data_IF_992607661278
#
_entry.id   IF_992607661278
#
_cell.length_a   1.000
_cell.length_b   1.000
_cell.length_c   1.000
_cell.angle_alpha   90.00
_cell.angle_beta   90.00
_cell.angle_gamma   90.00
#
_symmetry.space_group_name_H-M   'P 1'
#
loop_
_entity.id
_entity.type
_entity.pdbx_description
1 polymer ?
#
# COMPACT_ATOMS: atom_id res chain seq x y z
N UNK A 1 -1.59 -26.86 -11.70
CA UNK A 1 -1.77 -25.33 -11.21
C UNK A 1 0.08 -25.06 -11.10
N UNK A 2 0.82 -24.32 -12.12
CA UNK A 2 2.25 -24.04 -12.11
C UNK A 2 2.10 -23.62 -10.32
N UNK A 3 2.82 -23.63 -9.24
CA UNK A 3 3.13 -23.54 -7.94
C UNK A 3 4.18 -22.42 -8.11
N UNK A 4 4.12 -21.37 -8.44
CA UNK A 4 4.79 -20.34 -8.10
C UNK A 4 5.26 -20.26 -6.68
N UNK A 5 6.69 -20.44 -6.60
CA UNK A 5 7.56 -20.26 -5.40
C UNK A 5 8.34 -19.13 -4.62
N UNK A 6 7.74 -18.82 -3.67
CA UNK A 6 8.38 -17.03 -3.05
C UNK A 6 8.91 -17.29 -1.92
N UNK A 7 10.07 -16.45 -2.42
CA UNK A 7 11.07 -15.93 -0.87
C UNK A 7 10.42 -14.87 -0.29
N UNK A 8 10.48 -15.39 1.12
CA UNK A 8 9.86 -14.48 1.91
C UNK A 8 10.76 -13.91 3.14
N UNK A 9 11.56 -12.63 2.46
CA UNK A 9 12.23 -11.87 3.09
C UNK A 9 11.96 -10.82 4.25
N UNK A 10 12.20 -11.68 5.62
CA UNK A 10 12.09 -10.70 6.74
C UNK A 10 13.29 -9.90 7.12
N UNK A 11 12.75 -8.86 7.80
CA UNK A 11 14.35 -8.25 8.72
C UNK A 11 13.73 -8.42 9.87
N UNK A 12 15.15 -8.46 10.70
CA UNK A 12 14.79 -9.00 11.88
C UNK A 12 15.85 -7.73 12.91
N UNK A 13 15.27 -6.83 13.96
CA UNK A 13 16.01 -5.93 14.85
C UNK A 13 15.39 -5.93 16.52
N UNK A 14 16.25 -6.54 17.51
CA UNK A 14 15.71 -6.09 18.37
C UNK A 14 14.49 -6.86 18.81
N UNK A 15 13.70 -8.15 18.32
CA UNK A 15 12.65 -8.68 18.07
C UNK A 15 12.69 -10.04 18.29
N UNK A 16 13.09 -10.76 18.99
CA UNK A 16 13.86 -12.44 18.81
C UNK A 16 11.65 -13.03 19.30
N UNK A 17 11.37 -12.77 20.02
CA UNK A 17 10.24 -13.60 20.47
C UNK A 17 9.49 -13.52 19.42
N UNK A 18 9.03 -12.06 19.18
CA UNK A 18 8.22 -11.54 17.87
C UNK A 18 8.54 -11.88 16.58
N UNK A 19 10.12 -12.24 16.22
CA UNK A 19 10.49 -12.84 14.96
C UNK A 19 10.09 -14.18 15.24
N UNK A 20 9.78 -15.14 16.05
CA UNK A 20 9.34 -16.66 16.38
C UNK A 20 8.04 -16.82 15.99
N UNK A 21 7.62 -16.09 16.39
CA UNK A 21 6.19 -15.89 16.14
C UNK A 21 5.84 -15.75 14.51
N UNK A 22 6.48 -15.08 13.54
CA UNK A 22 6.26 -14.77 12.45
C UNK A 22 6.85 -16.10 11.91
N UNK A 23 7.86 -16.32 12.09
CA UNK A 23 8.59 -17.95 11.26
C UNK A 23 7.81 -18.85 11.81
N UNK A 24 7.28 -18.73 12.82
CA UNK A 24 6.41 -20.41 13.31
C UNK A 24 4.91 -20.09 12.63
N UNK A 25 4.49 -18.96 12.49
CA UNK A 25 3.52 -18.67 11.97
C UNK A 25 3.14 -19.09 10.48
N UNK A 26 4.47 -18.76 9.64
CA UNK A 26 4.66 -19.25 8.28
C UNK A 26 4.84 -20.80 7.88
N UNK A 27 5.75 -21.21 8.82
CA UNK A 27 5.82 -23.15 8.86
C UNK A 27 4.33 -23.76 9.09
N UNK A 28 3.45 -22.83 9.84
CA UNK A 28 1.84 -23.21 10.67
C UNK A 28 1.38 -23.36 8.98
N UNK A 29 1.22 -22.35 8.13
CA UNK A 29 0.15 -21.45 7.77
C UNK A 29 0.59 -21.37 6.17
N UNK A 30 1.87 -22.19 5.59
CA UNK A 30 1.98 -22.25 4.03
C UNK A 30 2.79 -23.29 3.51
N UNK A 31 2.36 -23.56 2.53
CA UNK A 31 2.58 -25.12 2.30
C UNK A 31 3.92 -25.73 2.02
N UNK A 32 4.61 -26.48 2.34
CA UNK A 32 6.39 -26.65 2.48
C UNK A 32 6.07 -27.13 1.18
N UNK A 33 7.54 -26.53 1.04
CA UNK A 33 8.16 -26.79 -0.02
C UNK A 33 8.16 -25.42 -1.27
N UNK A 34 6.86 -24.35 -1.19
CA UNK A 34 6.16 -23.30 -1.67
C UNK A 34 7.15 -22.10 -1.30
N UNK A 35 7.50 -22.21 -0.75
CA UNK A 35 8.20 -20.74 0.21
C UNK A 35 9.58 -21.48 0.47
N UNK A 36 10.75 -20.52 0.58
CA UNK A 36 11.87 -20.11 1.25
C UNK A 36 12.11 -19.09 2.28
N UNK A 37 12.98 -19.24 3.51
CA UNK A 37 12.84 -18.03 4.69
C UNK A 37 14.08 -17.67 4.49
N UNK A 38 14.13 -15.82 4.44
CA UNK A 38 15.35 -15.46 4.20
C UNK A 38 15.43 -14.51 5.44
N UNK A 39 16.27 -14.34 6.76
CA UNK A 39 16.26 -13.44 7.69
C UNK A 39 17.48 -12.99 7.94
N UNK A 40 17.26 -11.41 7.62
CA UNK A 40 18.26 -10.40 7.49
C UNK A 40 18.08 -9.67 8.86
N UNK A 41 19.18 -10.16 9.99
CA UNK A 41 19.09 -9.66 11.38
C UNK A 41 20.22 -8.36 10.77
N UNK A 42 19.32 -7.17 11.76
CA UNK A 42 19.98 -6.26 11.18
C UNK A 42 20.98 -5.05 12.33
N UNK A 43 21.84 -6.25 13.11
CA UNK A 43 22.69 -6.21 14.36
C UNK A 43 21.90 -5.87 15.42
N UNK A 44 21.18 -7.52 15.77
CA UNK A 44 20.25 -7.23 16.93
C UNK A 44 21.06 -7.50 18.01
N UNK A 45 21.16 -7.15 19.40
CA UNK A 45 21.46 -7.23 20.66
C UNK A 45 20.78 -8.23 21.36
N UNK A 46 19.57 -8.50 21.42
CA UNK A 46 19.12 -9.54 21.52
C UNK A 46 19.54 -10.74 21.82
N UNK A 47 18.96 -11.80 21.80
CA UNK A 47 19.05 -13.45 21.58
C UNK A 47 18.83 -13.74 20.52
N UNK A 48 17.98 -12.81 19.46
CA UNK A 48 17.75 -13.12 17.49
C UNK A 48 18.62 -13.94 17.00
N UNK A 49 20.16 -13.39 16.84
CA UNK A 49 21.08 -13.90 15.78
C UNK A 49 21.38 -15.13 16.87
N UNK A 50 21.54 -15.48 17.74
CA UNK A 50 21.87 -16.74 18.61
C UNK A 50 20.26 -17.73 18.38
N UNK A 51 19.37 -17.86 18.56
CA UNK A 51 18.02 -18.33 17.74
C UNK A 51 17.85 -18.21 16.59
N UNK A 52 18.01 -17.79 15.37
CA UNK A 52 17.99 -17.83 14.26
C UNK A 52 18.94 -18.74 13.75
N UNK A 53 20.41 -18.80 14.50
CA UNK A 53 20.95 -19.60 14.06
C UNK A 53 21.24 -21.09 14.19
N UNK A 54 19.90 -21.28 15.07
CA UNK A 54 19.45 -22.64 15.31
C UNK A 54 18.49 -23.17 14.74
N UNK A 55 17.91 -22.30 13.79
CA UNK A 55 16.54 -22.36 12.71
C UNK A 55 17.24 -23.35 11.49
N UNK A 56 16.44 -24.54 11.30
CA UNK A 56 16.40 -25.65 9.91
C UNK A 56 16.49 -24.67 8.87
N UNK A 57 16.30 -24.55 7.44
CA UNK A 57 15.86 -24.19 6.38
C UNK A 57 15.54 -22.85 6.54
N UNK A 58 16.32 -21.73 6.99
CA UNK A 58 16.41 -20.04 7.17
C UNK A 58 17.99 -19.79 6.64
N UNK A 59 17.45 -19.18 5.64
CA UNK A 59 18.76 -18.33 5.21
C UNK A 59 18.91 -16.88 5.92
N UNK A 60 20.23 -17.25 6.85
CA UNK A 60 20.48 -15.93 7.66
C UNK A 60 21.76 -15.48 7.34
N UNK A 61 21.29 -13.68 7.41
CA UNK A 61 22.38 -12.85 7.05
C UNK A 61 22.52 -11.94 8.13
N UNK A 62 23.56 -12.00 9.32
CA UNK A 62 23.73 -11.37 10.38
C UNK A 62 24.68 -10.33 10.01
N UNK A 63 23.66 -8.94 9.98
CA UNK A 63 24.67 -7.81 10.42
C UNK A 63 25.35 -7.38 10.90
N UNK A 64 26.32 -6.92 11.01
CA UNK A 64 27.60 -6.44 12.28
C UNK A 64 27.05 -4.56 12.27
N UNK A 65 26.45 -4.21 11.78
CA UNK A 65 25.50 -2.74 12.14
C UNK A 65 24.68 -2.70 11.16
N UNK A 66 23.65 -1.79 11.96
CA UNK A 66 22.33 -1.45 11.18
C UNK A 66 22.28 -0.83 9.84
N UNK A 67 21.51 -1.64 8.62
CA UNK A 67 21.44 -1.16 7.42
C UNK A 67 20.39 -0.62 6.97
N UNK A 68 19.62 -0.17 7.67
CA UNK A 68 18.29 0.30 8.10
C UNK A 68 17.18 -0.78 7.19
N UNK A 69 16.16 -0.54 6.71
CA UNK A 69 14.97 -1.63 6.35
C UNK A 69 15.28 -1.65 4.99
N UNK A 70 15.36 -0.64 4.26
CA UNK A 70 15.79 -0.79 2.80
C UNK A 70 16.98 -1.73 2.51
N UNK A 71 18.51 -1.31 3.12
CA UNK A 71 19.21 -1.69 2.52
C UNK A 71 19.45 -3.43 3.57
N UNK A 72 18.85 -3.33 4.41
CA UNK A 72 18.46 -4.78 4.83
C UNK A 72 17.72 -5.84 3.82
N UNK A 73 16.39 -4.84 3.51
CA UNK A 73 15.65 -6.23 2.96
C UNK A 73 16.00 -6.71 1.75
N UNK A 74 17.37 -5.48 1.08
CA UNK A 74 18.00 -5.44 -0.36
C UNK A 74 19.14 -6.74 -0.21
N UNK A 75 19.73 -7.07 0.84
CA UNK A 75 20.53 -8.12 1.25
C UNK A 75 19.60 -9.22 0.99
N UNK A 76 18.47 -9.52 1.83
CA UNK A 76 17.74 -10.45 1.19
C UNK A 76 17.12 -11.04 -0.10
N UNK A 77 15.97 -10.07 -0.38
CA UNK A 77 16.14 -10.02 -1.99
C UNK A 77 17.67 -10.70 -2.89
N UNK A 78 18.64 -10.02 -2.42
CA UNK A 78 19.74 -10.36 -3.38
C UNK A 78 20.04 -12.01 -3.26
N UNK A 79 19.94 -12.29 -2.06
CA UNK A 79 19.80 -13.82 -1.88
C UNK A 79 18.75 -14.68 -2.35
N UNK A 80 17.89 -14.61 -2.56
CA UNK A 80 16.25 -15.08 -2.81
C UNK A 80 16.65 -16.16 -4.44
N UNK A 81 16.26 -17.43 -3.81
CA UNK A 81 16.10 -18.12 -5.15
C UNK A 81 15.72 -17.81 -6.54
N UNK A 82 16.35 -17.94 -7.08
CA UNK A 82 15.99 -17.56 -8.81
C UNK A 82 14.78 -18.15 -9.56
N UNK A 83 14.19 -17.12 -10.11
CA UNK A 83 12.48 -17.77 -10.64
C UNK A 83 11.47 -17.58 -9.68
N UNK A 84 11.48 -17.43 -7.82
CA UNK A 84 11.32 -17.22 -6.71
C UNK A 84 10.25 -15.74 -6.95
N UNK A 85 8.96 -15.25 -6.84
CA UNK A 85 8.56 -14.35 -5.91
C UNK A 85 9.49 -13.85 -4.85
N UNK A 86 9.38 -12.62 -4.74
CA UNK A 86 9.89 -11.92 -3.17
C UNK A 86 8.46 -11.03 -2.59
N UNK A 87 8.82 -11.97 -1.48
CA UNK A 87 7.53 -11.32 -0.27
C UNK A 87 8.61 -10.65 0.77
N UNK A 88 8.48 -9.60 0.93
CA UNK A 88 9.17 -8.34 2.07
C UNK A 88 7.79 -8.67 3.03
N UNK A 89 8.09 -8.96 4.03
CA UNK A 89 7.46 -9.60 5.25
C UNK A 89 7.68 -8.84 6.29
N UNK A 90 7.48 -8.11 7.53
CA UNK A 90 7.52 -7.35 8.82
C UNK A 90 7.74 -8.71 9.85
N UNK A 91 8.71 -8.31 10.64
CA UNK A 91 9.16 -9.79 11.66
C UNK A 91 8.00 -9.65 12.94
N UNK A 92 7.28 -8.19 13.18
CA UNK A 92 6.20 -8.52 13.71
C UNK A 92 4.69 -8.42 13.22
N UNK A 93 4.51 -9.57 12.11
CA UNK A 93 3.49 -10.17 11.52
C UNK A 93 3.05 -11.06 11.92
N UNK A 94 1.77 -12.01 12.27
CA UNK A 94 1.28 -13.36 12.12
C UNK A 94 0.94 -13.45 11.01
N UNK A 95 0.67 -14.45 10.04
CA UNK A 95 0.26 -14.76 8.95
C UNK A 95 -0.80 -15.64 9.55
N UNK A 96 -1.37 -16.23 8.38
CA UNK A 96 -2.82 -16.77 9.05
C UNK A 96 -3.55 -17.78 7.61
N UNK A 97 -4.22 -18.80 8.17
CA UNK A 97 -4.24 -19.45 7.24
C UNK A 97 -5.03 -19.08 5.77
N UNK A 98 -4.45 -19.53 4.56
CA UNK A 98 -4.61 -19.30 3.15
C UNK A 98 -3.88 -18.02 2.59
N UNK A 99 -3.12 -17.35 3.32
CA UNK A 99 -2.79 -15.90 2.95
C UNK A 99 -1.45 -15.71 1.59
N UNK A 100 -0.81 -17.08 1.42
CA UNK A 100 -0.07 -16.37 0.68
C UNK A 100 -0.47 -16.86 -0.78
N UNK A 101 -1.70 -18.44 -0.64
CA UNK A 101 -1.98 -18.73 -1.70
C UNK A 101 -2.93 -17.62 -2.34
N UNK A 102 -3.83 -16.88 -1.63
CA UNK A 102 -4.40 -15.76 -2.12
C UNK A 102 -3.84 -14.62 -2.78
N UNK A 103 -2.96 -14.27 -1.96
CA UNK A 103 -2.11 -13.29 -2.39
C UNK A 103 -1.53 -13.43 -4.10
N UNK A 104 -1.15 -15.39 -4.24
CA UNK A 104 -0.50 -15.65 -5.46
C UNK A 104 -1.57 -15.80 -6.77
N UNK A 105 -2.92 -16.02 -5.85
CA UNK A 105 -3.93 -15.68 -6.88
C UNK A 105 -3.86 -14.16 -7.47
N UNK A 106 -4.42 -13.68 -6.65
CA UNK A 106 -4.10 -11.86 -7.24
C UNK A 106 -3.00 -12.02 -8.05
N UNK A 107 -1.83 -12.01 -7.55
CA UNK A 107 -0.62 -11.13 -8.43
C UNK A 107 -0.41 -11.99 -9.99
N UNK A 108 -1.10 -13.12 -9.76
CA UNK A 108 -0.68 -13.99 -11.40
C UNK A 108 -2.61 -13.92 -12.02
N UNK A 109 -3.47 -12.87 -11.34
CA UNK A 109 -4.83 -12.56 -12.21
C UNK A 109 -4.77 -12.22 -13.32
N UNK A 110 -3.49 -10.94 -13.38
CA UNK A 110 -2.62 -10.67 -14.99
C UNK A 110 -1.72 -10.42 -15.22
N UNK A 111 -1.22 -10.61 -16.49
CA UNK A 111 0.70 -10.51 -16.69
C UNK A 111 0.84 -9.24 -16.24
N UNK A 112 0.08 -7.64 -16.14
CA UNK A 112 0.46 -7.19 -15.63
C UNK A 112 0.41 -6.44 -14.05
N UNK A 113 0.03 -7.21 -13.34
CA UNK A 113 -0.10 -7.31 -12.24
C UNK A 113 1.31 -7.53 -11.64
N UNK A 114 1.95 -6.37 -10.80
CA UNK A 114 3.80 -6.42 -10.32
C UNK A 114 3.46 -6.66 -9.16
N UNK A 115 2.67 -6.35 -8.21
CA UNK A 115 2.91 -6.86 -6.74
C UNK A 115 1.48 -6.23 -5.64
N UNK A 116 1.45 -7.18 -5.14
CA UNK A 116 -0.09 -7.28 -4.24
C UNK A 116 0.31 -7.23 -2.70
N UNK A 117 -0.39 -6.53 -1.88
CA UNK A 117 -0.60 -6.96 -0.61
C UNK A 117 -2.00 -6.88 -0.06
N UNK A 118 -1.99 -7.14 1.72
CA UNK A 118 -3.34 -7.93 2.22
C UNK A 118 -4.05 -6.42 3.06
N UNK A 119 -4.74 -6.83 3.60
CA UNK A 119 -5.27 -5.84 4.70
C UNK A 119 -4.91 -6.55 6.59
N UNK A 120 -4.97 -5.96 7.36
CA UNK A 120 -4.48 -5.97 8.43
C UNK A 120 -5.14 -5.00 9.98
N UNK A 121 -5.12 -5.74 11.07
CA UNK A 121 -5.24 -4.93 12.29
C UNK A 121 -4.84 -3.57 12.32
N UNK A 122 -3.46 -3.29 11.79
CA UNK A 122 -2.35 -1.84 12.04
C UNK A 122 -1.68 -1.79 11.14
N UNK A 123 -2.16 -0.81 10.31
CA UNK A 123 -1.69 -0.33 8.99
C UNK A 123 -2.03 1.13 8.49
N UNK A 124 -1.40 2.21 7.92
CA UNK A 124 -1.47 2.94 6.98
C UNK A 124 -2.30 2.46 5.61
N UNK A 125 -2.77 4.00 5.03
CA UNK A 125 -2.86 3.70 3.78
C UNK A 125 -4.11 3.02 3.03
N UNK A 126 -5.56 2.94 4.25
CA UNK A 126 -6.46 2.38 3.94
C UNK A 126 -6.52 0.58 4.32
N UNK A 127 -5.10 0.08 4.16
CA UNK A 127 -5.03 -1.26 4.29
C UNK A 127 -5.40 -1.65 5.77
N UNK A 128 -5.78 -1.18 6.73
CA UNK A 128 -6.33 -0.92 8.27
C UNK A 128 -7.56 -1.57 8.02
N UNK A 129 -8.04 -2.88 8.35
CA UNK A 129 -9.54 -2.99 9.10
C UNK A 129 -10.11 -2.70 10.75
N UNK A 130 -11.09 -3.30 10.94
CA UNK A 130 -11.57 -3.28 11.96
C UNK A 130 -11.49 -4.70 12.55
N UNK A 131 -11.17 -5.15 13.94
CA UNK A 131 -10.96 -6.80 14.05
C UNK A 131 -11.35 -7.00 15.30
N UNK A 132 -12.67 -8.00 15.61
CA UNK A 132 -12.85 -8.23 17.12
C UNK A 132 -12.03 -9.71 17.59
N UNK A 133 -11.45 -9.87 17.13
CA UNK A 133 -10.51 -11.08 17.87
C UNK A 133 -9.68 -10.24 19.14
N UNK A 134 -9.47 -10.99 20.30
CA UNK A 134 -8.73 -10.58 21.38
C UNK A 134 -7.42 -11.42 21.92
N UNK A 135 -7.10 -12.31 21.32
CA UNK A 135 -6.26 -13.48 21.46
C UNK A 135 -5.80 -14.61 20.02
N UNK A 136 -5.09 -15.27 20.59
CA UNK A 136 -4.56 -16.09 19.32
C UNK A 136 -5.75 -16.89 18.38
N UNK A 137 -6.49 -17.80 19.28
CA UNK A 137 -6.93 -18.92 18.85
C UNK A 137 -8.17 -17.76 17.86
N UNK A 138 -8.81 -16.52 18.70
CA UNK A 138 -9.84 -16.17 17.73
C UNK A 138 -9.04 -15.21 16.78
N UNK A 139 -8.08 -15.06 16.43
CA UNK A 139 -7.29 -14.43 15.47
C UNK A 139 -7.31 -15.24 14.03
N UNK A 140 -6.93 -17.01 14.68
CA UNK A 140 -7.33 -17.78 13.68
C UNK A 140 -8.55 -17.90 13.18
N UNK A 141 -9.23 -18.25 14.06
CA UNK A 141 -10.93 -18.24 13.82
C UNK A 141 -11.08 -17.39 13.33
N UNK A 142 -11.23 -15.78 12.91
CA UNK A 142 -11.36 -14.57 12.48
C UNK A 142 -11.20 -14.67 10.77
N UNK A 143 -9.74 -15.11 10.86
CA UNK A 143 -8.66 -15.47 9.59
C UNK A 143 -9.14 -16.35 8.58
N UNK A 144 -9.59 -17.76 9.24
CA UNK A 144 -10.37 -18.52 9.05
C UNK A 144 -11.68 -18.33 7.89
N UNK A 145 -12.04 -17.85 8.69
CA UNK A 145 -13.54 -17.11 8.32
C UNK A 145 -13.44 -15.82 6.86
N UNK A 146 -11.75 -14.78 7.49
CA UNK A 146 -11.95 -14.05 6.63
C UNK A 146 -11.22 -14.57 5.13
N UNK A 147 -10.46 -15.34 4.76
CA UNK A 147 -9.12 -15.48 4.13
C UNK A 147 -9.92 -16.40 2.81
N UNK A 148 -10.98 -15.94 1.91
CA UNK A 148 -11.72 -16.57 1.04
C UNK A 148 -11.08 -15.76 -0.13
N UNK A 149 -10.72 -16.17 -1.11
CA UNK A 149 -9.85 -15.60 -2.31
C UNK A 149 -11.35 -14.99 -3.25
N UNK A 150 -11.56 -13.73 -3.45
CA UNK A 150 -12.93 -12.97 -3.94
C UNK A 150 -11.59 -12.08 -4.92
N UNK A 151 -12.16 -11.98 -6.32
CA UNK A 151 -11.60 -11.18 -7.32
C UNK A 151 -12.19 -9.64 -7.03
N UNK A 152 -13.64 -9.63 -6.34
CA UNK A 152 -13.88 -8.57 -6.46
C UNK A 152 -13.44 -7.57 -5.20
N UNK A 153 -13.18 -7.91 -4.44
CA UNK A 153 -12.58 -7.65 -3.34
C UNK A 153 -10.99 -6.62 -3.43
N UNK A 154 -10.41 -7.07 -4.93
CA UNK A 154 -9.20 -6.89 -5.10
C UNK A 154 -8.79 -5.54 -5.41
N UNK A 155 -8.34 -4.27 -5.17
CA UNK A 155 -8.72 -3.20 -5.28
C UNK A 155 -7.20 -2.36 -5.59
N UNK A 156 -7.49 -1.70 -7.05
CA UNK A 156 -5.71 -1.38 -7.52
C UNK A 156 -5.57 0.15 -6.73
N UNK A 157 -4.36 0.11 -6.21
CA UNK A 157 -3.71 0.94 -5.45
C UNK A 157 -2.32 1.70 -5.93
N UNK A 158 -2.18 3.11 -6.28
CA UNK A 158 -1.23 3.90 -6.41
C UNK A 158 0.23 3.17 -5.43
N UNK A 159 0.04 2.92 -4.60
CA UNK A 159 1.42 2.19 -3.32
C UNK A 159 0.75 1.57 -2.34
N UNK A 160 1.14 0.69 -1.78
CA UNK A 160 1.01 -0.76 -0.86
C UNK A 160 2.34 -0.13 -0.09
N UNK A 161 1.49 -0.82 1.59
CA UNK A 161 2.47 -0.54 2.42
C UNK A 161 3.39 -1.81 2.81
N UNK A 162 4.75 -1.52 3.32
CA UNK A 162 5.62 -2.90 3.25
C UNK A 162 5.80 -3.52 3.87
N UNK A 163 4.77 -3.97 5.03
CA UNK A 163 4.28 -4.93 6.24
C UNK A 163 4.56 -6.50 5.41
N UNK A 164 3.49 -6.43 4.44
CA UNK A 164 3.55 -7.46 3.58
C UNK A 164 3.54 -7.31 2.08
N UNK A 165 4.74 -7.29 1.58
CA UNK A 165 4.76 -6.81 0.27
C UNK A 165 5.30 -7.79 -0.82
N UNK A 166 4.10 -8.41 -1.71
CA UNK A 166 4.71 -9.98 -2.42
C UNK A 166 4.78 -9.44 -3.85
N UNK A 167 6.12 -8.94 -4.58
CA UNK A 167 6.09 -8.79 -6.05
C UNK A 167 6.62 -9.92 -6.84
N UNK A 168 6.11 -10.20 -7.68
CA UNK A 168 6.38 -10.86 -9.20
C UNK A 168 7.93 -10.92 -9.47
N UNK A 169 8.05 -12.20 -9.82
CA UNK A 169 9.73 -12.50 -10.20
C UNK A 169 9.87 -11.47 -11.73
N UNK A 170 9.21 -11.45 -12.22
CA UNK A 170 9.25 -10.48 -13.38
C UNK A 170 9.50 -8.95 -13.53
N UNK A 171 8.32 -8.73 -12.18
CA UNK A 171 8.67 -7.30 -11.88
C UNK A 171 9.60 -6.73 -11.29
N UNK A 172 10.33 -7.53 -10.50
CA UNK A 172 11.35 -7.69 -9.37
C UNK A 172 12.49 -7.44 -10.08
N UNK A 173 12.95 -8.16 -11.31
CA UNK A 173 14.11 -8.51 -12.43
C UNK A 173 13.96 -6.95 -13.08
N UNK A 174 12.28 -6.57 -13.32
CA UNK A 174 12.87 -4.94 -14.19
C UNK A 174 12.80 -3.97 -13.08
N UNK A 175 12.49 -3.89 -12.03
CA UNK A 175 12.67 -2.96 -11.20
C UNK A 175 13.98 -2.54 -10.27
N UNK A 176 13.95 -3.96 -10.19
CA UNK A 176 15.56 -4.40 -9.08
C UNK A 176 15.25 -3.70 -7.66
N UNK A 177 15.66 -3.59 -7.09
CA UNK A 177 16.07 -3.58 -5.62
C UNK A 177 15.32 -2.30 -4.59
N UNK A 178 14.94 -1.97 -3.56
CA UNK A 178 14.29 -0.90 -2.80
C UNK A 178 15.97 0.53 -2.87
N UNK A 179 14.94 1.53 -3.01
CA UNK A 179 16.02 2.56 -2.52
C UNK A 179 16.34 3.29 -1.46
N UNK A 180 17.97 2.67 -1.55
CA UNK A 180 18.72 2.78 0.08
C UNK A 180 18.53 4.19 0.57
N UNK A 181 18.41 5.71 -0.26
CA UNK A 181 18.39 7.21 0.41
C UNK A 181 17.05 7.23 1.11
N UNK A 182 16.08 6.48 1.04
CA UNK A 182 15.20 6.65 2.09
C UNK A 182 15.44 5.51 3.40
N UNK A 183 16.64 5.33 3.50
CA UNK A 183 17.27 4.54 5.14
C UNK A 183 16.89 6.00 5.90
N UNK A 184 16.78 5.38 7.26
CA UNK A 184 16.83 3.59 8.35
C UNK A 184 14.80 3.50 7.40
N UNK A 185 14.02 4.03 7.14
CA UNK A 185 12.60 3.53 6.44
C UNK A 185 12.12 4.55 6.36
N UNK A 186 10.75 4.35 5.67
CA UNK A 186 9.87 4.64 5.42
C UNK A 186 9.82 5.93 3.76
N UNK A 187 8.46 5.82 3.13
CA UNK A 187 8.71 5.63 1.97
C UNK A 187 10.00 4.81 0.84
N UNK A 188 10.58 3.69 1.09
CA UNK A 188 11.06 3.23 0.34
C UNK A 188 10.46 1.87 -0.65
N UNK A 189 8.83 1.58 -0.12
CA UNK A 189 7.70 0.87 -0.45
C UNK A 189 6.55 2.23 -1.32
N UNK A 190 6.37 3.19 -0.75
CA UNK A 190 6.19 3.98 -1.63
C UNK A 190 7.18 4.29 -2.73
N UNK A 191 8.25 5.04 -3.08
CA UNK A 191 8.99 4.58 -4.54
C UNK A 191 9.10 3.49 -4.89
N UNK A 192 9.04 2.03 -4.34
CA UNK A 192 8.83 1.30 -5.10
C UNK A 192 7.54 0.85 -5.69
N UNK A 193 6.90 1.02 -5.03
CA UNK A 193 5.33 1.32 -5.66
C UNK A 193 5.26 2.21 -7.18
N UNK A 194 5.93 3.29 -7.11
CA UNK A 194 6.10 4.25 -8.08
C UNK A 194 6.38 3.57 -9.30
N UNK A 195 8.15 2.63 -8.79
CA UNK A 195 8.71 2.63 -10.05
C UNK A 195 8.13 1.65 -10.82
N UNK A 196 7.36 0.54 -9.90
CA UNK A 196 6.38 -1.07 -10.29
C UNK A 196 5.55 -0.34 -11.45
N UNK A 197 4.84 1.22 -10.74
CA UNK A 197 3.63 1.41 -11.70
C UNK A 197 4.65 2.31 -13.35
N UNK A 198 5.94 3.08 -13.04
CA UNK A 198 6.48 3.59 -14.62
C UNK A 198 6.82 2.29 -15.09
N UNK A 199 7.18 1.43 -14.76
CA UNK A 199 7.42 -0.17 -15.63
C UNK A 199 6.27 -0.43 -16.08
N UNK A 200 4.97 -0.27 -15.72
CA UNK A 200 3.70 -0.36 -16.63
C UNK A 200 3.08 -1.76 -15.74
N UNK A 201 3.41 -2.18 -14.36
CA UNK A 201 2.69 -2.88 -13.29
C UNK A 201 1.61 -2.13 -12.75
N UNK A 202 1.02 -3.24 -12.38
CA UNK A 202 -0.40 -2.68 -11.51
C UNK A 202 -0.46 -2.86 -10.60
N UNK A 203 -0.39 -2.37 -8.92
CA UNK A 203 -0.81 -2.77 -7.59
C UNK A 203 -1.75 -2.95 -7.02
N UNK A 204 -2.18 -4.28 -6.26
CA UNK A 204 -3.32 -4.87 -5.80
C UNK A 204 -3.29 -4.90 -4.56
N UNK A 205 -4.12 -4.15 -3.75
CA UNK A 205 -4.81 -4.65 -2.29
C UNK A 205 -5.62 -5.69 -2.03
N UNK A 206 -5.27 -7.32 -1.29
CA UNK A 206 -6.18 -7.75 -1.24
C UNK A 206 -6.98 -7.59 -0.41
N UNK A 207 -8.18 -7.37 -0.65
CA UNK A 207 -9.15 -7.18 0.99
C UNK A 207 -9.56 -8.61 0.92
N UNK A 208 -9.45 -9.35 0.64
CA UNK A 208 -10.02 -10.90 0.87
C UNK A 208 -8.92 -11.23 1.72
N UNK A 209 -8.06 -10.77 1.81
CA UNK A 209 -6.70 -11.45 2.81
C UNK A 209 -6.52 -11.10 4.13
N UNK A 210 -6.14 -11.33 4.94
CA UNK A 210 -5.92 -10.75 6.19
C UNK A 210 -4.41 -11.35 7.04
N UNK A 211 -3.80 -10.83 7.62
CA UNK A 211 -2.72 -11.05 8.96
C UNK A 211 -2.51 -9.66 9.43
N UNK A 212 -1.98 -10.55 11.17
CA UNK A 212 -2.07 -9.77 11.55
C UNK A 212 -0.49 -9.06 11.70
N UNK A 213 -0.71 -7.79 11.92
CA UNK A 213 0.82 -6.72 12.11
C UNK A 213 0.43 -6.52 13.92
N UNK A 214 1.83 -6.70 14.55
CA UNK A 214 1.93 -5.88 15.88
C UNK A 214 1.75 -4.09 15.84
N UNK A 215 2.43 -3.91 15.12
CA UNK A 215 2.66 -2.43 14.51
C UNK A 215 3.61 -2.01 15.63
N UNK A 216 4.42 -1.64 14.90
CA UNK A 216 6.09 -0.72 15.56
C UNK A 216 6.26 -1.47 16.84
N UNK A 217 5.82 -2.76 16.86
CA UNK A 217 7.22 -3.57 18.05
C UNK A 217 8.38 -3.72 18.56
N UNK A 218 8.80 -3.28 17.74
CA UNK A 218 10.61 -2.63 17.78
C UNK A 218 10.58 -1.80 18.81
N UNK A 219 9.10 -0.81 18.80
CA UNK A 219 8.81 0.44 19.54
C UNK A 219 8.54 0.23 21.01
N UNK A 220 7.64 -0.82 21.11
CA UNK A 220 6.94 -1.12 22.45
C UNK A 220 7.80 -1.43 23.73
N UNK A 221 9.08 -1.44 23.88
CA UNK A 221 9.59 -1.83 25.48
C UNK A 221 9.26 -0.76 26.26
N UNK A 222 8.89 -0.99 27.84
CA UNK A 222 8.70 -0.36 28.83
C UNK A 222 9.71 1.06 28.54
N UNK A 223 9.21 2.48 28.30
CA UNK A 223 9.90 3.51 28.00
C UNK A 223 9.61 4.72 29.30
N UNK A 224 10.19 5.60 29.40
CA UNK A 224 9.91 6.60 30.51
C UNK A 224 8.80 7.87 29.54
N UNK A 225 7.98 8.59 29.76
CA UNK A 225 7.14 9.28 28.86
C UNK A 225 7.92 9.94 28.45
N UNK A 226 9.30 10.56 28.64
CA UNK A 226 10.08 11.19 27.87
C UNK A 226 10.97 10.67 26.80
N UNK A 227 11.12 9.40 26.95
CA UNK A 227 11.81 8.29 26.06
C UNK A 227 10.73 8.21 25.05
N UNK A 228 9.47 7.97 25.57
CA UNK A 228 8.28 7.71 24.50
C UNK A 228 8.29 9.17 23.57
N UNK A 229 8.52 9.95 24.16
CA UNK A 229 8.38 11.68 23.68
C UNK A 229 8.93 11.97 22.59
N UNK A 230 10.38 11.78 22.56
CA UNK A 230 12.34 11.69 21.92
C UNK A 230 11.76 11.12 20.85
N UNK A 231 11.46 9.77 21.42
CA UNK A 231 11.18 8.87 19.72
C UNK A 231 9.98 9.21 18.91
N UNK A 232 8.83 9.83 19.72
CA UNK A 232 7.99 10.27 18.59
C UNK A 232 8.57 11.27 17.66
N UNK A 233 8.90 12.58 18.56
CA UNK A 233 9.69 13.25 17.65
C UNK A 233 10.91 12.94 16.85
N UNK A 234 11.41 11.69 17.29
CA UNK A 234 12.66 11.48 15.90
C UNK A 234 11.83 10.98 15.01
N UNK A 235 10.88 9.83 15.53
CA UNK A 235 9.86 9.36 14.02
C UNK A 235 9.32 10.16 12.72
N UNK A 236 9.25 11.58 13.71
CA UNK A 236 8.15 12.60 12.91
C UNK A 236 9.23 13.16 12.01
N UNK A 237 10.38 13.67 12.98
CA UNK A 237 11.91 14.09 11.63
C UNK A 237 11.80 13.10 11.06
N UNK A 238 12.49 12.02 10.93
CA UNK A 238 12.74 10.81 9.86
C UNK A 238 11.52 10.91 8.74
N UNK A 239 10.43 11.07 8.86
CA UNK A 239 9.22 11.26 8.00
C UNK A 239 9.35 12.24 7.45
N UNK A 240 9.34 13.05 7.91
CA UNK A 240 9.31 14.69 7.17
C UNK A 240 10.62 14.36 6.57
N UNK A 241 11.79 14.01 6.81
CA UNK A 241 13.27 14.04 5.60
C UNK A 241 12.82 13.10 4.59
N UNK A 242 12.21 11.51 4.80
CA UNK A 242 11.64 11.17 3.78
C UNK A 242 10.76 11.60 3.23
N UNK A 243 10.01 11.83 3.23
CA UNK A 243 8.94 12.86 2.19
C UNK A 243 9.80 13.75 1.21
N UNK A 244 10.53 15.06 1.92
CA UNK A 244 10.84 15.65 0.93
C UNK A 244 11.66 14.89 -0.15
N UNK A 245 12.85 13.87 0.54
CA UNK A 245 13.38 12.99 -0.79
C UNK A 245 12.55 12.41 -1.44
N UNK A 246 11.25 11.91 -1.32
CA UNK A 246 10.29 11.33 -2.04
C UNK A 246 9.58 12.34 -3.01
N UNK A 247 9.27 13.66 -2.21
CA UNK A 247 8.52 14.72 -3.24
C UNK A 247 9.88 15.26 -4.00
N UNK A 248 10.68 15.61 -4.37
CA UNK A 248 12.01 15.86 -4.83
C UNK A 248 12.42 14.73 -6.06
N UNK A 249 12.23 13.68 -5.39
CA UNK A 249 12.02 12.84 -6.53
C UNK A 249 11.28 12.04 -7.77
N UNK A 250 10.35 12.48 -6.85
CA UNK A 250 8.73 12.09 -7.73
C UNK A 250 8.50 13.09 -8.35
N UNK A 251 8.65 14.28 -8.13
CA UNK A 251 8.46 16.19 -8.50
C UNK A 251 6.82 15.96 -8.24
N UNK A 252 5.87 15.05 -6.95
CA UNK A 252 4.74 15.03 -6.66
C UNK A 252 4.42 16.12 -5.81
N UNK A 253 3.11 16.47 -5.01
CA UNK A 253 2.86 17.65 -3.98
C UNK A 253 3.31 16.67 -2.90
N UNK A 254 2.87 17.11 -1.73
CA UNK A 254 2.89 17.26 -0.01
C UNK A 254 1.94 15.82 0.14
N UNK A 255 0.90 16.29 -0.38
CA UNK A 255 -0.63 15.42 -0.12
C UNK A 255 -0.85 13.97 -1.28
N UNK A 256 0.38 13.91 -1.94
CA UNK A 256 0.69 12.89 -2.92
C UNK A 256 0.11 11.25 -2.39
N UNK A 257 -1.15 10.55 -3.00
CA UNK A 257 -1.51 9.72 -2.33
C UNK A 257 -2.05 9.86 -1.29
N UNK A 258 -3.17 10.63 -0.64
CA UNK A 258 -4.02 11.52 -0.12
C UNK A 258 -5.15 10.99 -0.27
N UNK A 259 -6.44 10.90 0.29
CA UNK A 259 -7.83 10.62 -0.39
C UNK A 259 -8.80 11.87 0.63
N UNK A 260 -9.15 12.49 -0.23
CA UNK A 260 -9.99 13.97 0.23
C UNK A 260 -11.18 13.61 0.42
N UNK A 261 -11.52 14.54 1.71
CA UNK A 261 -13.05 13.47 2.58
C UNK A 261 -14.14 14.30 1.43
N UNK A 262 -14.71 14.53 0.34
CA UNK A 262 -15.34 14.47 -0.56
C UNK A 262 -15.38 13.43 -1.15
N UNK A 263 -14.89 12.80 -1.44
CA UNK A 263 -15.15 11.36 -1.49
C UNK A 263 -16.08 10.43 -1.22
N UNK A 264 -16.09 10.39 0.09
CA UNK A 264 -17.19 9.94 1.27
C UNK A 264 -18.36 10.18 1.04
N UNK A 265 -18.69 11.41 0.35
CA UNK A 265 -20.12 11.92 0.05
C UNK A 265 -21.16 11.13 -0.62
N UNK A 266 -19.87 10.69 -1.82
CA UNK A 266 -20.98 9.81 -2.55
C UNK A 266 -21.45 8.59 -2.09
N UNK A 267 -22.76 8.31 -2.52
CA UNK A 267 -23.55 7.16 -1.82
C UNK A 267 -24.40 6.57 -3.34
N UNK A 268 -24.03 5.84 -3.40
CA UNK A 268 -24.45 4.73 -5.22
C UNK A 268 -24.44 3.52 -4.08
N UNK A 269 -25.58 2.45 -4.88
CA UNK A 269 -24.86 1.01 -5.02
C UNK A 269 -23.86 0.41 -5.75
N UNK A 270 -23.62 -0.56 -4.92
CA UNK A 270 -22.33 -1.60 -5.78
C UNK A 270 -22.46 -1.66 -7.41
N UNK A 271 -23.77 -1.73 -7.29
CA UNK A 271 -24.47 -2.55 -8.94
C UNK A 271 -24.71 -1.13 -9.86
N UNK A 272 -24.46 0.15 -9.19
CA UNK A 272 -24.98 1.51 -10.05
C UNK A 272 -24.09 1.91 -11.55
N UNK A 273 -24.49 1.82 -12.28
CA UNK A 273 -23.62 2.49 -13.26
C UNK A 273 -23.69 4.43 -13.22
N UNK A 274 -23.02 4.92 -12.31
CA UNK A 274 -22.82 5.90 -12.68
C UNK A 274 -21.69 6.62 -12.96
N UNK A 275 -21.64 7.86 -13.36
CA UNK A 275 -19.94 8.75 -13.45
C UNK A 275 -20.24 9.66 -12.94
N UNK A 276 -18.78 9.20 -12.56
CA UNK A 276 -18.13 10.07 -11.60
C UNK A 276 -17.19 11.52 -11.93
N UNK A 277 -16.79 12.38 -11.75
CA UNK A 277 -15.88 13.22 -11.77
C UNK A 277 -15.02 13.95 -10.78
N UNK A 278 -13.61 13.88 -10.75
CA UNK A 278 -12.97 14.01 -9.62
C UNK A 278 -12.01 15.11 -10.30
N UNK A 279 -12.14 16.46 -9.69
CA UNK A 279 -11.18 18.00 -9.34
C UNK A 279 -10.17 17.62 -8.60
N UNK A 280 -8.75 18.00 -9.12
CA UNK A 280 -8.08 17.42 -7.71
C UNK A 280 -7.65 16.20 -7.05
N UNK A 281 -7.60 15.62 -8.33
CA UNK A 281 -7.99 13.91 -7.48
C UNK A 281 -6.27 13.45 -6.82
N UNK A 282 -5.44 14.63 -6.97
CA UNK A 282 -4.24 14.34 -6.48
C UNK A 282 -3.59 12.67 -6.84
N UNK A 283 -2.22 12.09 -6.91
CA UNK A 283 -1.99 11.39 -7.63
C UNK A 283 -2.90 9.81 -7.54
N UNK A 284 -4.32 10.07 -7.47
CA UNK A 284 -5.42 9.23 -8.09
C UNK A 284 -5.72 8.53 -6.83
N UNK A 285 -5.40 8.66 -5.64
CA UNK A 285 -6.07 7.68 -4.77
C UNK A 285 -7.35 7.88 -4.63
N UNK A 286 -8.33 9.30 -4.49
CA UNK A 286 -9.59 9.36 -4.42
C UNK A 286 -10.77 8.49 -5.34
N UNK A 287 -9.65 8.45 -6.54
CA UNK A 287 -10.46 7.51 -7.92
C UNK A 287 -10.13 6.20 -7.50
N UNK A 288 -9.00 5.39 -7.18
CA UNK A 288 -8.69 4.41 -6.54
C UNK A 288 -9.74 3.77 -5.64
N UNK A 289 -10.20 4.90 -4.15
CA UNK A 289 -11.29 4.33 -3.73
C UNK A 289 -11.94 4.41 -4.12
N UNK A 290 -12.68 5.04 -5.25
CA UNK A 290 -14.47 5.02 -5.51
C UNK A 290 -14.52 3.85 -6.18
N UNK A 291 -13.64 3.98 -6.79
CA UNK A 291 -13.82 2.70 -8.09
C UNK A 291 -13.56 1.41 -7.33
N UNK A 292 -12.59 1.04 -5.94
CA UNK A 292 -13.34 -0.18 -5.64
C UNK A 292 -14.75 -0.17 -4.46
N UNK A 293 -14.77 0.83 -4.23
CA UNK A 293 -16.30 1.14 -3.26
C UNK A 293 -17.85 0.53 -4.40
N UNK A 294 -16.97 1.50 -5.70
CA UNK A 294 -18.34 1.19 -6.46
C UNK A 294 -17.62 0.65 -7.92
N UNK A 295 -17.30 -0.90 -8.38
CA UNK A 295 -17.24 -1.70 -9.20
C UNK A 295 -17.73 -0.93 -10.42
N UNK A 296 -18.61 -0.29 -10.62
CA UNK A 296 -19.54 -0.19 -11.74
C UNK A 296 -19.36 0.83 -12.09
N UNK A 297 -19.34 1.68 -11.54
CA UNK A 297 -19.66 3.18 -12.09
C UNK A 297 -17.92 3.48 -12.87
N UNK A 298 -17.83 4.38 -13.72
CA UNK A 298 -17.41 5.14 -14.66
C UNK A 298 -17.04 6.55 -13.35
N UNK A 299 -15.02 6.57 -12.97
CA UNK A 299 -14.81 7.63 -12.38
C UNK A 299 -13.70 7.99 -13.39
N UNK A 300 -13.25 9.16 -13.61
CA UNK A 300 -12.38 10.10 -13.93
C UNK A 300 -12.17 10.89 -13.37
N UNK A 301 -10.80 11.79 -13.33
CA UNK A 301 -10.85 12.54 -12.68
C UNK A 301 -9.73 13.53 -13.59
N UNK A 302 -9.21 14.92 -12.63
CA UNK A 302 -8.34 15.82 -12.98
C UNK A 302 -7.03 16.29 -12.14
N UNK A 303 -5.80 16.62 -12.20
CA UNK A 303 -5.21 16.89 -11.21
C UNK A 303 -4.14 18.40 -11.72
N UNK A 304 -4.15 19.42 -11.02
CA UNK A 304 -2.97 20.38 -11.19
C UNK A 304 -1.53 19.56 -11.96
N UNK A 305 -1.06 18.73 -11.10
CA UNK A 305 -0.10 18.53 -10.85
C UNK A 305 0.38 17.49 -12.34
N UNK A 306 1.32 18.30 -12.63
CA UNK A 306 1.32 17.23 -13.93
C UNK A 306 2.20 15.77 -14.46
N UNK A 307 3.13 15.91 -13.07
CA UNK A 307 4.08 14.82 -12.46
C UNK A 307 2.65 13.60 -11.80
N UNK A 308 1.86 14.14 -11.24
CA UNK A 308 0.71 13.31 -10.94
C UNK A 308 -0.14 12.91 -11.62
N UNK A 309 -0.52 13.40 -12.67
CA UNK A 309 -1.14 13.42 -14.09
C UNK A 309 -0.51 11.97 -14.75
N UNK A 310 0.93 12.11 -14.83
CA UNK A 310 1.78 11.24 -15.63
C UNK A 310 1.70 9.94 -14.91
N UNK A 311 1.64 9.92 -13.53
CA UNK A 311 1.76 8.55 -12.86
C UNK A 311 0.59 8.40 -12.73
N UNK A 312 -0.75 9.01 -12.30
CA UNK A 312 -2.15 8.20 -12.22
C UNK A 312 -2.41 7.63 -13.83
N UNK A 313 -2.11 8.39 -14.63
CA UNK A 313 -2.81 8.53 -16.37
C UNK A 313 -1.97 7.08 -16.54
N UNK A 314 -1.14 6.12 -16.10
CA UNK A 314 -0.74 4.84 -16.03
C UNK A 314 -1.69 3.67 -16.18
N UNK A 315 -2.22 4.01 -15.11
CA UNK A 315 -3.66 2.91 -14.55
C UNK A 315 -4.83 2.94 -14.22
N UNK A 316 -4.95 4.80 -14.31
CA UNK A 316 -6.39 5.39 -13.97
C UNK A 316 -7.05 6.47 -15.18
N UNK A 317 -8.10 6.74 -15.10
CA UNK A 317 -8.59 7.55 -15.98
C UNK A 317 -8.20 9.09 -15.55
N UNK A 318 -7.28 9.42 -15.53
CA UNK A 318 -7.04 10.57 -15.18
C UNK A 318 -5.93 11.86 -16.00
N UNK A 319 -6.65 13.19 -16.11
CA UNK A 319 -6.36 13.86 -16.77
C UNK A 319 -4.84 15.15 -16.39
N UNK A 320 -4.12 15.50 -16.58
CA UNK A 320 -3.28 16.72 -16.47
C UNK A 320 -4.56 17.86 -16.86
N UNK A 321 -4.44 18.60 -15.83
CA UNK A 321 -5.67 20.00 -15.67
C UNK A 321 -4.54 21.30 -15.14
N UNK A 322 -4.01 22.18 -16.17
CA UNK A 322 -3.38 23.53 -15.42
C UNK A 322 -4.39 24.09 -14.78
N UNK A 323 -5.55 24.14 -14.36
CA UNK A 323 -6.36 25.54 -13.71
C UNK A 323 -7.81 24.56 -13.72
N UNK A 324 -7.81 23.34 -12.84
CA UNK A 324 -9.15 22.60 -12.37
C UNK A 324 -10.60 23.70 -12.20
N UNK A 325 -10.35 25.02 -11.91
CA UNK A 325 -11.23 25.90 -11.64
C UNK A 325 -11.90 26.31 -13.36
N UNK A 326 -11.02 26.72 -14.42
CA UNK A 326 -11.12 27.73 -15.08
C UNK A 326 -11.30 26.58 -16.25
N UNK A 327 -10.84 25.55 -16.35
CA UNK A 327 -9.90 24.77 -18.06
C UNK A 327 -11.10 23.05 -17.37
N UNK A 328 -11.45 22.74 -16.28
CA UNK A 328 -11.86 21.45 -16.45
C UNK A 328 -13.49 21.40 -17.64
N UNK A 329 -14.02 22.19 -17.46
CA UNK A 329 -15.02 22.00 -18.92
C UNK A 329 -14.45 21.45 -19.87
N UNK A 330 -13.18 21.70 -19.87
CA UNK A 330 -12.46 21.22 -21.54
C UNK A 330 -12.39 19.20 -21.06
N UNK A 331 -12.39 18.68 -20.26
CA UNK A 331 -12.52 16.84 -19.86
C UNK A 331 -13.60 16.82 -19.49
N UNK A 332 -14.66 17.83 -19.40
CA UNK A 332 -15.96 17.22 -19.07
C UNK A 332 -17.06 16.82 -19.85
N UNK A 333 -17.62 15.62 -19.86
CA UNK A 333 -17.88 15.24 -21.36
C UNK A 333 -19.11 14.38 -21.38
N UNK A 334 -20.25 14.56 -21.35
CA UNK A 334 -21.84 13.99 -21.46
C UNK A 334 -22.27 14.60 -19.71
N UNK A 335 -22.87 13.36 -19.02
CA UNK A 335 -23.49 14.06 -17.99
C UNK A 335 -22.73 13.07 -16.93
N UNK A 336 -22.88 13.52 -15.72
CA UNK A 336 -22.12 13.21 -14.68
C UNK A 336 -23.27 12.86 -13.37
N UNK A 337 -23.38 11.90 -12.58
CA UNK A 337 -23.83 11.66 -11.37
C UNK A 337 -23.37 12.35 -9.98
N UNK A 338 -22.19 12.91 -9.98
CA UNK A 338 -21.24 13.09 -9.38
C UNK A 338 -20.02 14.30 -9.73
N UNK A 339 -19.77 15.27 -9.16
CA UNK A 339 -18.66 16.07 -9.46
C UNK A 339 -18.21 16.50 -8.90
N UNK A 340 -17.04 15.98 -7.89
CA UNK A 340 -16.39 16.15 -6.84
C UNK A 340 -15.45 17.36 -7.14
N UNK A 341 -15.09 18.33 -6.00
CA UNK A 341 -14.59 19.64 -6.17
C UNK A 341 -13.43 18.82 -5.34
N UNK A 342 -12.20 18.48 -5.22
CA UNK A 342 -11.50 17.76 -3.88
C UNK A 342 -10.76 18.50 -3.67
N UNK A 343 -9.82 19.70 -4.32
CA UNK A 343 -8.68 20.84 -4.05
C UNK A 343 -9.46 21.74 -2.47
N UNK A 344 -9.11 21.29 -1.80
CA UNK A 344 -9.23 22.13 -0.12
C UNK A 344 -8.85 24.14 -0.09
N UNK A 345 -7.91 24.18 -1.18
CA UNK A 345 -7.00 25.27 -1.23
C UNK A 345 -7.77 26.15 -2.08
N UNK A 346 -8.67 25.72 -2.86
CA UNK A 346 -9.26 26.53 -3.76
C UNK A 346 -10.78 27.28 -3.51
N UNK A 347 -10.28 28.48 -3.19
CA UNK A 347 -11.36 29.60 -3.28
C UNK A 347 -11.94 29.97 -4.24
N UNK A 348 -13.44 29.38 -4.62
CA UNK A 348 -13.71 30.09 -6.12
C UNK A 348 -14.53 31.50 -5.51
N UNK A 349 -13.81 32.31 -6.57
CA UNK A 349 -14.39 33.66 -5.90
C UNK A 349 -15.88 34.11 -6.57
N UNK A 350 -16.76 33.03 -7.50
CA UNK A 350 -17.81 33.00 -7.72
C UNK A 350 -18.38 31.66 -7.87
N UNK A 351 -18.62 31.31 -6.31
CA UNK A 351 -19.07 29.82 -6.51
C UNK A 351 -20.45 29.59 -6.75
N UNK A 352 -21.38 30.27 -7.09
CA UNK A 352 -22.34 30.11 -7.44
C UNK A 352 -23.04 29.79 -8.57
N UNK A 353 -21.88 31.28 -9.97
CA UNK A 353 -22.02 31.30 -11.25
C UNK A 353 -20.73 29.95 -11.57
N UNK A 354 -20.11 29.25 -10.42
CA UNK A 354 -19.28 28.22 -10.86
C UNK A 354 -20.13 26.50 -11.23
N UNK A 355 -20.85 26.72 -10.32
CA UNK A 355 -22.50 26.01 -10.03
C UNK A 355 -23.19 26.01 -11.19
N UNK A 356 -23.16 26.90 -11.73
CA UNK A 356 -24.12 27.37 -12.94
C UNK A 356 -23.17 26.89 -14.40
N UNK A 357 -22.22 26.93 -14.02
CA UNK A 357 -21.83 26.10 -15.30
C UNK A 357 -21.18 24.79 -15.26
N UNK A 358 -21.90 24.54 -14.51
CA UNK A 358 -21.37 23.06 -14.03
C UNK A 358 -22.83 22.29 -14.25
N UNK A 359 -23.83 22.83 -13.93
CA UNK A 359 -25.12 22.20 -14.32
C UNK A 359 -25.03 21.40 -15.45
N UNK A 360 -24.74 22.11 -16.74
CA UNK A 360 -24.80 21.54 -18.22
C UNK A 360 -24.63 20.01 -18.17
N UNK A 361 -23.25 19.80 -17.31
CA UNK A 361 -22.39 18.26 -17.20
C UNK A 361 -23.64 17.66 -16.07
N UNK A 362 -24.30 17.87 -15.13
CA UNK A 362 -24.92 16.87 -14.40
C UNK A 362 -26.15 16.08 -14.99
N UNK A 363 -26.19 14.97 -14.58
CA UNK A 363 -27.71 14.07 -14.63
C UNK A 363 -28.63 15.12 -13.89
N UNK A 364 -30.35 14.39 -14.50
CA UNK A 364 -31.20 15.29 -14.18
C UNK A 364 -31.05 14.98 -12.01
N UNK A 365 -30.31 13.58 -11.42
CA UNK A 365 -30.42 13.46 -10.21
C UNK A 365 -28.85 13.83 -9.89
N UNK A 366 -28.00 14.50 -10.39
CA UNK A 366 -26.56 14.71 -10.31
C UNK A 366 -26.39 15.87 -9.36
N UNK A 367 -25.46 15.36 -8.74
CA UNK A 367 -24.59 16.73 -7.87
C UNK A 367 -23.59 17.55 -7.52
N UNK A 368 -23.01 18.49 -7.20
CA UNK A 368 -21.67 18.90 -7.34
C UNK A 368 -21.44 19.11 -5.41
N UNK A 369 -20.02 17.97 -5.53
CA UNK A 369 -19.49 18.31 -3.76
C UNK A 369 -18.34 18.72 -3.56
N UNK A 370 -17.87 19.51 -2.61
CA UNK A 370 -16.74 20.37 -2.48
C UNK A 370 -15.98 19.66 -1.38
N UNK A 371 -14.42 19.57 -1.24
CA UNK A 371 -14.39 19.53 0.01
C UNK A 371 -13.91 20.53 1.00
N UNK A 372 -14.18 20.58 1.92
CA UNK A 372 -14.50 21.26 3.29
C UNK A 372 -13.13 21.67 3.35
#
# INVERSE_FOLDING_TARGET
MNIHKTSIVILSYNTCEITKGCIESIRKFTAAGSYEIIVVDNASKDASVAWLKRQKNIKLIANRENKGFPGGCNQGMAVAKQGNDILLLNSDTIVTPNWLENLQKALYSSENIGAVSCVTNCCSNFQQIQVSYSNYEELIQFAEAFNHSNPALWEIRPRLIGFCYLIKNEAYKHVGLLDERFSPGNFEDDDYSLRLIMAGYRLLLCRDTFIHHYGSASFTKHRTPEEQVAKTRAFNELLACNQKKFIKKWQVTEDYGGIHNVVFDVELSQEQKSRIFVAGCNGGMDICYLQSKYPQAHISGATEDWAEAALAGKYLDVSYCPDTEHDIFILLTGKYDYILLADKEKRYEDFDGYLDKLMPYLSEAGSVHISE
#
